data_IF_072986505372
#
_entry.id   IF_072986505372
#
_cell.length_a   1.000
_cell.length_b   1.000
_cell.length_c   1.000
_cell.angle_alpha   90.00
_cell.angle_beta   90.00
_cell.angle_gamma   90.00
#
_symmetry.space_group_name_H-M   'P 1'
#
loop_
_entity.id
_entity.type
_entity.pdbx_description
1 polymer ?
#
# COMPACT_ATOMS: atom_id res chain seq x y z
N UNK A 1 5.28 16.78 -17.53
CA UNK A 1 6.59 16.53 -18.32
C UNK A 1 7.47 15.75 -17.30
N UNK A 2 7.86 14.61 -17.41
CA UNK A 2 8.92 13.42 -16.67
C UNK A 2 10.01 13.75 -17.15
N UNK A 3 10.90 14.12 -16.08
CA UNK A 3 12.16 14.29 -16.09
C UNK A 3 13.37 13.55 -15.36
N UNK A 4 14.26 13.12 -15.59
CA UNK A 4 15.08 12.09 -14.65
C UNK A 4 16.44 12.98 -14.26
N UNK A 5 16.93 13.08 -12.76
CA UNK A 5 17.58 13.86 -11.69
C UNK A 5 18.52 12.20 -11.24
N UNK A 6 19.84 12.09 -11.21
CA UNK A 6 20.48 11.69 -9.96
C UNK A 6 19.96 11.98 -9.09
N UNK A 7 20.74 11.35 -7.96
CA UNK A 7 20.41 11.51 -6.41
C UNK A 7 21.67 12.83 -5.90
N UNK A 8 22.93 12.45 -6.55
CA UNK A 8 23.81 13.40 -6.44
C UNK A 8 23.22 14.58 -6.98
N UNK A 9 22.77 15.20 -8.00
CA UNK A 9 22.07 16.51 -8.08
C UNK A 9 21.27 16.93 -7.85
N UNK A 10 20.23 15.99 -7.43
CA UNK A 10 19.10 16.37 -6.68
C UNK A 10 19.93 16.48 -5.58
N UNK A 11 20.55 16.31 -4.65
CA UNK A 11 21.32 17.22 -3.53
C UNK A 11 21.31 18.42 -3.85
N UNK A 12 21.72 18.96 -4.75
CA UNK A 12 22.54 20.09 -5.13
C UNK A 12 21.82 21.62 -5.58
N UNK A 13 20.38 20.35 -6.62
CA UNK A 13 19.38 21.60 -6.81
C UNK A 13 18.14 21.47 -6.31
N UNK A 14 17.52 20.78 -4.84
CA UNK A 14 16.24 20.50 -4.42
C UNK A 14 15.35 21.57 -4.77
N UNK A 15 15.98 22.25 -3.91
CA UNK A 15 15.57 24.32 -4.05
C UNK A 15 14.18 24.04 -5.77
N UNK A 16 15.70 23.92 -6.99
CA UNK A 16 15.06 24.11 -7.98
C UNK A 16 13.88 23.38 -8.59
N UNK A 17 14.01 21.88 -8.03
CA UNK A 17 13.30 20.52 -8.38
C UNK A 17 12.30 21.10 -7.90
N UNK A 18 11.83 21.25 -6.38
CA UNK A 18 10.82 21.44 -5.93
C UNK A 18 10.10 22.81 -6.44
N UNK A 19 10.54 23.66 -6.73
CA UNK A 19 9.75 24.60 -7.17
C UNK A 19 9.25 24.43 -8.54
N UNK A 20 10.22 23.07 -9.58
CA UNK A 20 9.34 23.43 -10.66
C UNK A 20 8.32 22.46 -10.49
N UNK A 21 8.70 21.08 -10.03
CA UNK A 21 7.33 20.27 -9.13
C UNK A 21 6.23 20.59 -8.60
N UNK A 22 6.25 21.99 -7.69
CA UNK A 22 5.21 22.84 -7.06
C UNK A 22 4.51 23.61 -7.91
N UNK A 23 5.23 24.12 -8.81
CA UNK A 23 4.48 25.14 -10.00
C UNK A 23 4.42 24.95 -10.91
N UNK A 24 5.42 24.25 -11.57
CA UNK A 24 5.06 23.24 -12.97
C UNK A 24 4.75 22.12 -12.93
N UNK A 25 4.20 21.64 -13.90
CA UNK A 25 3.46 20.48 -14.07
C UNK A 25 4.75 19.15 -14.11
N UNK A 26 5.70 19.63 -13.87
CA UNK A 26 7.05 19.10 -14.17
C UNK A 26 6.99 17.57 -13.47
N UNK A 27 7.17 16.31 -13.44
CA UNK A 27 7.84 15.38 -12.39
C UNK A 27 9.29 14.71 -12.50
N UNK A 28 9.99 14.60 -11.72
CA UNK A 28 11.16 13.96 -11.85
C UNK A 28 10.96 12.40 -10.89
N UNK A 29 12.24 11.76 -12.13
CA UNK A 29 12.59 10.34 -11.52
C UNK A 29 13.51 10.41 -10.82
N UNK A 30 14.14 9.67 -9.75
CA UNK A 30 15.39 10.27 -8.86
C UNK A 30 15.81 8.71 -9.50
N UNK A 31 17.26 9.03 -9.27
CA UNK A 31 17.99 7.42 -9.82
C UNK A 31 18.97 7.29 -9.07
N UNK A 32 19.45 6.28 -8.44
CA UNK A 32 20.45 6.30 -7.53
C UNK A 32 21.32 4.71 -8.88
N UNK A 33 22.53 4.60 -8.92
CA UNK A 33 23.35 4.49 -9.27
C UNK A 33 22.89 4.34 -11.01
N UNK A 34 21.83 4.37 -11.70
CA UNK A 34 21.60 4.64 -12.51
C UNK A 34 20.30 4.06 -12.27
N UNK A 35 19.92 3.72 -11.22
CA UNK A 35 18.29 2.96 -11.29
C UNK A 35 17.36 4.16 -10.67
N UNK A 36 16.48 4.06 -11.06
CA UNK A 36 14.83 4.22 -10.59
C UNK A 36 14.55 3.94 -9.51
N UNK A 37 14.48 5.13 -8.39
CA UNK A 37 14.24 4.42 -7.29
C UNK A 37 13.05 5.19 -6.11
N UNK A 38 12.94 6.32 -7.18
CA UNK A 38 12.09 7.19 -6.16
C UNK A 38 11.12 8.41 -7.65
N UNK A 39 9.92 8.83 -7.23
CA UNK A 39 9.66 9.92 -7.87
C UNK A 39 9.34 11.71 -7.19
N UNK A 40 9.60 12.04 -7.75
CA UNK A 40 8.79 13.63 -7.00
C UNK A 40 8.23 13.97 -8.23
N UNK A 41 6.50 14.58 -7.18
CA UNK A 41 5.26 14.45 -7.91
C UNK A 41 4.66 15.95 -7.25
N UNK A 42 4.00 16.73 -7.62
CA UNK A 42 3.23 17.70 -7.30
C UNK A 42 2.15 17.10 -6.07
N UNK A 43 1.92 17.55 -5.08
CA UNK A 43 0.59 17.43 -4.11
C UNK A 43 -0.37 17.02 -4.76
N UNK A 44 -0.93 17.49 -5.29
CA UNK A 44 -2.35 17.05 -6.19
C UNK A 44 -2.40 15.53 -6.79
N UNK A 45 -1.38 15.17 -7.72
CA UNK A 45 -0.83 13.71 -7.99
C UNK A 45 -0.90 13.01 -6.96
N UNK A 46 -0.09 13.30 -6.11
CA UNK A 46 0.04 12.48 -4.83
C UNK A 46 -1.28 12.29 -4.12
N UNK A 47 -2.45 13.35 -3.79
CA UNK A 47 -3.33 12.75 -3.29
C UNK A 47 -4.56 11.64 -4.05
N UNK A 48 -4.19 12.53 -5.21
CA UNK A 48 -4.59 11.35 -6.32
C UNK A 48 -4.42 9.68 -6.18
N UNK A 49 -3.00 9.22 -6.17
CA UNK A 49 -2.29 8.31 -6.16
C UNK A 49 -3.09 7.84 -4.65
N UNK A 50 -2.91 8.92 -3.66
CA UNK A 50 -3.31 7.33 -2.51
C UNK A 50 -5.17 7.52 -2.51
N UNK A 51 -5.86 8.30 -2.57
CA UNK A 51 -7.03 7.95 -3.38
C UNK A 51 -7.38 6.63 -4.03
N UNK A 52 -6.64 6.52 -5.16
CA UNK A 52 -6.40 5.48 -5.81
C UNK A 52 -6.29 4.41 -4.88
N UNK A 53 -4.76 4.33 -4.06
CA UNK A 53 -4.53 3.06 -3.23
C UNK A 53 -5.42 2.60 -2.47
N UNK A 54 -5.72 4.11 -1.95
CA UNK A 54 -7.20 3.61 -0.87
C UNK A 54 -8.30 2.82 -1.28
N UNK A 55 -8.75 3.28 -2.50
CA UNK A 55 -9.71 2.53 -2.89
C UNK A 55 -9.51 1.25 -3.51
N UNK A 56 -8.21 0.76 -4.01
CA UNK A 56 -7.96 -0.56 -4.40
C UNK A 56 -7.98 -1.38 -3.07
N UNK A 57 -7.08 -1.13 -1.96
CA UNK A 57 -7.28 -2.08 -0.47
C UNK A 57 -8.55 -2.16 -0.02
N UNK A 58 -9.21 -0.81 -0.20
CA UNK A 58 -11.02 -1.16 0.31
C UNK A 58 -11.80 -2.22 -0.59
N UNK A 59 -11.41 -2.62 -1.98
CA UNK A 59 -11.88 -3.54 -2.83
C UNK A 59 -11.37 -4.53 -2.48
N UNK A 60 -9.86 -4.80 -2.34
CA UNK A 60 -9.37 -6.28 -2.44
C UNK A 60 -10.28 -6.61 -0.90
N UNK A 61 -10.53 -5.75 0.15
CA UNK A 61 -10.51 -6.29 1.19
C UNK A 61 -12.17 -6.75 1.24
N UNK A 62 -12.85 -6.31 0.82
CA UNK A 62 -14.24 -6.41 0.12
C UNK A 62 -14.24 -7.89 -0.46
N UNK A 63 -13.48 -7.85 -1.37
CA UNK A 63 -13.24 -9.18 -2.35
C UNK A 63 -12.57 -9.98 -1.43
N UNK A 64 -11.67 -10.33 -0.57
CA UNK A 64 -11.52 -11.10 0.53
C UNK A 64 -12.37 -11.62 1.47
N UNK A 65 -13.50 -10.42 1.84
CA UNK A 65 -14.53 -10.80 2.73
C UNK A 65 -15.55 -11.46 1.81
N UNK A 66 -15.62 -11.37 0.54
CA UNK A 66 -16.89 -11.97 -0.49
C UNK A 66 -16.02 -13.24 -0.37
N UNK A 67 -14.80 -13.35 -0.63
CA UNK A 67 -14.49 -15.22 -0.94
C UNK A 67 -14.57 -15.75 0.43
N UNK A 68 -14.16 -15.07 1.69
CA UNK A 68 -14.35 -15.78 3.19
C UNK A 68 -16.08 -16.16 3.17
N UNK A 69 -16.74 -14.97 3.10
CA UNK A 69 -18.48 -15.29 2.90
C UNK A 69 -18.88 -16.82 1.53
N UNK A 70 -18.33 -16.45 0.88
CA UNK A 70 -18.50 -17.45 0.07
C UNK A 70 -18.41 -19.06 0.42
N UNK A 71 -16.97 -19.07 0.65
CA UNK A 71 -16.56 -20.20 1.85
C UNK A 71 -17.09 -20.71 2.91
N UNK A 72 -17.31 -19.81 3.51
CA UNK A 72 -18.28 -20.01 4.77
C UNK A 72 -19.90 -20.28 4.86
N UNK A 73 -20.78 -19.92 3.62
CA UNK A 73 -22.20 -20.38 2.65
C UNK A 73 -21.79 -22.00 2.23
N UNK A 74 -20.63 -22.30 1.92
CA UNK A 74 -20.48 -23.90 1.48
C UNK A 74 -20.32 -24.36 3.08
N UNK A 75 -20.12 -23.79 4.24
CA UNK A 75 -19.95 -24.61 5.11
C UNK A 75 -21.14 -24.81 5.77
N UNK A 76 -21.64 -25.30 6.78
CA UNK A 76 -22.74 -25.86 7.11
C UNK A 76 -22.52 -25.15 8.77
N UNK A 77 -23.52 -24.28 9.67
CA UNK A 77 -23.49 -23.53 10.51
C UNK A 77 -22.87 -24.22 11.82
N UNK A 78 -22.99 -25.51 11.89
CA UNK A 78 -22.43 -26.30 12.94
C UNK A 78 -20.72 -26.43 12.70
N UNK A 79 -20.64 -26.38 11.18
CA UNK A 79 -18.92 -26.54 11.15
C UNK A 79 -18.07 -25.13 11.01
N UNK A 80 -18.58 -24.13 10.92
CA UNK A 80 -18.26 -22.65 11.11
C UNK A 80 -17.90 -22.44 12.30
N UNK A 81 -18.86 -22.73 13.37
CA UNK A 81 -19.09 -22.83 14.76
C UNK A 81 -17.65 -23.39 15.53
N UNK A 82 -17.37 -24.85 14.95
CA UNK A 82 -16.52 -25.35 15.23
C UNK A 82 -14.99 -24.75 14.97
N UNK A 83 -14.86 -24.41 13.72
CA UNK A 83 -13.79 -24.04 13.46
C UNK A 83 -13.20 -22.44 14.01
N UNK A 84 -14.44 -21.77 14.31
CA UNK A 84 -14.07 -20.95 15.00
C UNK A 84 -14.07 -21.14 17.01
N UNK A 85 -13.95 -22.21 17.54
CA UNK A 85 -13.54 -22.47 18.59
C UNK A 85 -12.33 -22.95 18.79
N UNK A 86 -12.07 -23.62 17.40
CA UNK A 86 -10.53 -24.36 17.36
C UNK A 86 -9.97 -23.28 16.92
N UNK A 87 -10.04 -22.22 15.75
CA UNK A 87 -8.69 -21.06 16.14
C UNK A 87 -8.36 -20.06 17.55
N UNK A 88 -9.85 -20.10 18.18
CA UNK A 88 -9.85 -19.37 19.55
C UNK A 88 -8.98 -20.23 20.44
N UNK A 89 -9.24 -21.38 20.74
CA UNK A 89 -8.31 -22.74 21.15
C UNK A 89 -7.09 -22.63 20.85
N UNK A 90 -6.36 -22.81 19.22
CA UNK A 90 -4.82 -21.88 18.92
C UNK A 90 -4.35 -20.68 19.82
N UNK A 91 -5.15 -19.83 19.67
CA UNK A 91 -4.74 -18.14 20.17
C UNK A 91 -4.61 -18.19 21.38
N UNK A 92 -5.21 -18.66 22.29
CA UNK A 92 -4.59 -18.37 23.23
C UNK A 92 -3.55 -19.86 24.02
N UNK A 93 -3.50 -20.72 23.42
CA UNK A 93 -2.06 -21.46 23.20
C UNK A 93 -1.00 -20.82 23.43
N UNK A 94 -1.25 -20.19 21.54
CA UNK A 94 0.21 -19.54 21.13
C UNK A 94 0.33 -18.43 22.23
N UNK A 95 -0.48 -17.31 22.79
CA UNK A 95 -0.84 -16.56 24.19
C UNK A 95 -0.40 -17.23 25.54
N UNK A 96 -0.38 -18.25 25.57
CA UNK A 96 0.18 -18.93 27.12
C UNK A 96 1.64 -19.76 26.88
N UNK A 97 2.11 -20.11 25.71
CA UNK A 97 3.27 -20.55 25.44
C UNK A 97 4.02 -19.05 25.30
N UNK A 98 3.76 -18.12 25.06
CA UNK A 98 4.99 -16.80 24.62
C UNK A 98 4.48 -15.84 26.51
N UNK A 99 4.37 -16.73 27.44
CA UNK A 99 4.11 -15.61 28.77
C UNK A 99 5.35 -16.88 29.72
#
# INVERSE_FOLDING_TARGET
MLKRIKTSELRTEIKRVLNEVGYGQSQYLVEKHGEPTAAIINLADFRLLQAVKRQQAAGSLRETLAEIRQRGEELAPEELDALIEEARAEFYRQARDAA
#
